data_IF_849714110953
#
_entry.id   IF_849714110953
#
_cell.length_a   1.000
_cell.length_b   1.000
_cell.length_c   1.000
_cell.angle_alpha   90.00
_cell.angle_beta   90.00
_cell.angle_gamma   90.00
#
_symmetry.space_group_name_H-M   'P 1'
#
loop_
_entity.id
_entity.type
_entity.pdbx_description
1 polymer ?
#
# COMPACT_ATOMS: atom_id res chain seq x y z
N UNK A 1 0.86 11.72 -13.97
CA UNK A 1 -0.74 10.70 -14.37
C UNK A 1 -0.19 9.03 -14.15
N UNK A 2 -1.43 8.83 -12.82
CA UNK A 2 -1.06 7.06 -12.48
C UNK A 2 -1.78 6.16 -13.57
N UNK A 3 -1.04 5.78 -13.93
CA UNK A 3 -1.63 4.24 -14.91
C UNK A 3 -2.36 2.80 -13.25
N UNK A 4 -3.49 3.08 -12.72
CA UNK A 4 -3.97 2.59 -11.64
C UNK A 4 -4.22 1.24 -12.29
N UNK A 5 -4.21 0.74 -13.57
CA UNK A 5 -3.97 -0.91 -13.68
C UNK A 5 -2.41 -1.12 -14.13
N UNK A 6 -1.92 -0.71 -14.45
CA UNK A 6 -0.64 -1.07 -14.44
C UNK A 6 0.10 -1.15 -12.88
N UNK A 7 -0.20 -0.31 -12.49
CA UNK A 7 0.28 -0.64 -10.77
C UNK A 7 -0.31 -1.47 -9.56
N UNK A 8 -1.94 -2.02 -10.29
CA UNK A 8 -2.42 -2.86 -9.37
C UNK A 8 -1.93 -3.78 -10.04
N UNK A 9 -1.41 -4.50 -11.35
CA UNK A 9 -0.95 -5.43 -11.74
C UNK A 9 0.40 -5.57 -10.92
N UNK A 10 1.52 -5.08 -11.29
CA UNK A 10 2.81 -4.95 -10.20
C UNK A 10 2.53 -5.53 -8.56
N UNK A 11 0.92 -5.06 -8.13
CA UNK A 11 1.19 -5.29 -6.42
C UNK A 11 0.32 -7.19 -6.91
N UNK A 12 -0.28 -7.24 -7.78
CA UNK A 12 -0.71 -9.08 -8.11
C UNK A 12 0.27 -10.00 -8.52
N UNK A 13 1.83 -8.99 -8.74
CA UNK A 13 2.37 -10.00 -9.25
C UNK A 13 3.66 -10.36 -8.01
N UNK A 14 3.73 -9.17 -7.34
CA UNK A 14 4.63 -9.58 -5.88
C UNK A 14 3.79 -9.97 -4.30
N UNK A 15 2.23 -9.96 -4.33
CA UNK A 15 1.80 -10.46 -3.16
C UNK A 15 0.91 -11.70 -3.86
N UNK A 16 0.60 -12.39 -2.71
CA UNK A 16 -0.24 -13.82 -2.84
C UNK A 16 -2.12 -13.10 -2.41
N UNK A 17 -3.08 -13.97 -3.19
CA UNK A 17 -3.98 -13.62 -3.41
C UNK A 17 -5.18 -13.42 -1.81
N UNK A 18 -4.53 -14.53 -1.03
CA UNK A 18 -4.95 -14.02 0.59
C UNK A 18 -4.30 -13.30 1.09
N UNK A 19 -3.27 -12.53 0.97
CA UNK A 19 -3.30 -11.36 1.50
C UNK A 19 -3.55 -9.91 1.11
N UNK A 20 -3.88 -9.65 -0.26
CA UNK A 20 -4.54 -8.58 -0.75
C UNK A 20 -6.40 -8.42 -0.73
N UNK A 21 -6.30 -7.22 -0.23
CA UNK A 21 -7.92 -6.68 -0.46
C UNK A 21 -7.55 -5.36 -1.16
N UNK A 22 -8.64 -5.81 -2.44
CA UNK A 22 -9.12 -4.42 -3.39
C UNK A 22 -10.19 -3.93 -3.41
N UNK A 23 -10.57 -2.70 -3.21
CA UNK A 23 -11.45 -2.11 -3.36
C UNK A 23 -11.81 -1.09 -4.55
N UNK A 24 -12.37 -1.18 -5.28
CA UNK A 24 -12.82 -0.23 -6.28
C UNK A 24 -14.05 0.67 -6.14
N UNK A 25 -13.80 2.03 -5.44
CA UNK A 25 -15.37 1.91 -4.62
C UNK A 25 -15.55 3.53 -5.84
N UNK A 26 -14.78 3.86 -6.27
CA UNK A 26 -15.17 4.86 -7.61
C UNK A 26 -14.20 4.73 -8.90
N UNK A 27 -14.24 4.99 -10.08
CA UNK A 27 -13.36 5.27 -11.34
C UNK A 27 -11.88 5.75 -11.01
N UNK A 28 -11.86 6.75 -9.80
CA UNK A 28 -11.11 7.98 -10.13
C UNK A 28 -10.59 7.05 -8.52
N UNK A 29 -10.63 6.24 -7.93
CA UNK A 29 -10.41 6.23 -6.67
C UNK A 29 -10.23 4.58 -6.22
N UNK A 30 -9.16 3.89 -6.35
CA UNK A 30 -9.20 2.68 -5.47
C UNK A 30 -8.70 2.22 -4.46
N UNK A 31 -8.76 1.36 -3.50
CA UNK A 31 -7.75 0.88 -2.27
C UNK A 31 -7.35 -0.20 -2.47
N UNK A 32 -6.01 -0.57 -2.28
CA UNK A 32 -5.51 -1.75 -1.75
C UNK A 32 -5.27 -2.04 -0.31
N UNK A 33 -5.19 -2.99 0.45
CA UNK A 33 -4.71 -3.48 1.80
C UNK A 33 -3.74 -4.62 1.70
N UNK A 34 -2.78 -5.11 2.21
CA UNK A 34 -2.04 -6.05 1.89
C UNK A 34 -1.95 -6.15 3.13
N UNK A 35 -1.97 -7.56 3.71
CA UNK A 35 -1.45 -8.40 4.75
C UNK A 35 0.05 -9.00 5.13
N UNK A 36 0.83 -8.22 4.65
CA UNK A 36 2.57 -8.71 4.16
C UNK A 36 3.09 -8.16 5.64
N UNK A 37 2.53 -8.17 6.75
CA UNK A 37 3.77 -8.21 7.80
C UNK A 37 2.90 -9.15 8.93
N UNK A 38 3.15 -10.37 9.43
CA UNK A 38 2.87 -11.69 9.62
C UNK A 38 3.16 -11.24 11.03
N UNK A 39 4.24 -9.80 11.91
CA UNK A 39 4.64 -10.39 12.75
C UNK A 39 3.83 -8.56 13.31
N UNK A 40 3.12 -7.70 13.35
CA UNK A 40 2.19 -6.36 13.07
C UNK A 40 1.42 -6.59 13.45
N UNK A 41 0.86 -6.18 14.00
CA UNK A 41 -0.70 -5.94 14.37
C UNK A 41 -1.24 -4.77 13.26
N UNK A 42 -0.98 -4.37 12.41
CA UNK A 42 -1.56 -3.48 11.07
C UNK A 42 -0.95 -4.32 9.82
N UNK A 43 -1.55 -3.79 8.55
CA UNK A 43 -1.31 -4.21 7.49
C UNK A 43 -0.78 -2.52 6.46
N UNK A 44 -0.52 -3.26 5.64
CA UNK A 44 -0.27 -1.85 4.63
C UNK A 44 -1.36 -1.82 3.93
N UNK A 45 -1.95 -0.32 3.65
CA UNK A 45 -3.04 0.42 2.51
C UNK A 45 -2.71 1.35 1.68
N UNK A 46 -3.00 1.19 0.52
CA UNK A 46 -2.61 2.19 -0.72
C UNK A 46 -3.55 2.38 -0.95
N UNK A 47 -3.72 4.39 -1.63
CA UNK A 47 -4.47 4.75 -1.94
C UNK A 47 -4.26 4.87 -3.44
N UNK A 48 -4.73 4.74 -4.67
CA UNK A 48 -4.71 4.88 -6.07
C UNK A 48 -5.44 5.56 -6.30
N UNK A 49 -4.95 7.24 -7.07
CA UNK A 49 -6.13 7.94 -7.87
C UNK A 49 -5.16 8.05 -9.05
N UNK A 50 -5.67 9.29 -9.90
CA UNK A 50 -5.47 9.20 -10.90
C UNK A 50 -4.14 10.26 -10.74
N UNK A 51 -3.87 11.14 -9.91
CA UNK A 51 -3.27 11.85 -9.05
C UNK A 51 -1.91 11.72 -8.78
N UNK A 52 -1.75 10.45 -7.80
CA UNK A 52 -1.11 10.13 -6.32
C UNK A 52 -1.31 8.84 -6.34
N UNK A 53 -0.57 8.03 -5.55
CA UNK A 53 -0.43 6.76 -5.26
C UNK A 53 -0.02 7.24 -3.38
N UNK A 54 -0.97 6.89 -2.85
CA UNK A 54 -0.88 7.45 -1.39
C UNK A 54 -0.29 5.81 -0.31
N UNK A 55 0.23 5.71 0.71
CA UNK A 55 0.68 4.62 1.35
C UNK A 55 0.29 5.02 3.15
N UNK A 56 -0.22 4.10 3.54
CA UNK A 56 -0.83 4.37 5.00
C UNK A 56 -0.51 2.42 5.70
N UNK A 57 -0.45 2.66 6.73
CA UNK A 57 -0.77 1.23 7.66
C UNK A 57 -2.33 1.66 7.94
N UNK A 58 -3.08 0.30 8.28
CA UNK A 58 -4.09 0.33 9.10
C UNK A 58 -4.01 -1.03 9.76
N UNK A 59 -4.57 -0.96 11.42
CA UNK A 59 -5.02 -1.74 12.42
C UNK A 59 -5.34 -3.05 11.42
N UNK A 60 -5.12 -4.84 12.00
CA UNK A 60 -5.47 -5.78 11.72
C UNK A 60 -6.79 -5.72 12.21
N UNK A 61 -6.75 -5.24 13.80
CA UNK A 61 -8.06 -5.04 14.02
C UNK A 61 -8.95 -4.08 14.39
N UNK A 62 -10.18 -4.05 14.21
CA UNK A 62 -11.08 -2.35 14.42
C UNK A 62 -10.90 -2.05 15.82
N UNK A 63 -9.84 -0.79 15.29
CA UNK A 63 -9.62 0.71 15.89
C UNK A 63 -10.34 1.27 15.43
N UNK A 64 -10.36 2.33 16.68
CA UNK A 64 -10.63 3.81 15.74
C UNK A 64 -9.02 3.96 14.90
N UNK A 65 -8.72 4.55 13.84
CA UNK A 65 -7.58 4.38 13.12
C UNK A 65 -7.37 6.06 13.02
N UNK A 66 -6.56 6.61 13.11
CA UNK A 66 -6.51 8.01 12.16
C UNK A 66 -5.35 8.05 11.10
N UNK A 67 -5.10 6.96 10.19
CA UNK A 67 -3.83 6.66 9.97
C UNK A 67 -4.19 8.09 8.68
N UNK A 68 -3.20 8.71 9.01
CA UNK A 68 -2.44 9.71 7.67
C UNK A 68 -2.03 8.97 6.87
N UNK A 69 -1.78 9.31 5.68
CA UNK A 69 -0.98 8.79 4.57
C UNK A 69 0.55 9.32 4.91
N UNK A 70 1.66 8.53 5.35
CA UNK A 70 2.85 9.09 5.38
C UNK A 70 3.80 9.12 3.84
N UNK A 71 3.24 8.42 3.20
CA UNK A 71 3.89 8.53 1.95
C UNK A 71 3.19 8.75 0.74
N UNK A 72 3.11 9.85 -0.01
CA UNK A 72 2.64 9.94 -1.34
C UNK A 72 3.39 10.08 -2.63
N UNK A 73 3.29 9.46 -3.81
CA UNK A 73 3.69 9.56 -4.79
C UNK A 73 3.33 9.78 -5.90
N UNK A 74 3.35 10.79 -7.02
CA UNK A 74 2.85 11.11 -8.39
C UNK A 74 3.25 10.06 -9.47
N UNK A 75 3.79 9.14 -9.34
CA UNK A 75 4.59 8.10 -10.20
C UNK A 75 4.81 6.70 -10.12
N UNK A 76 3.98 6.21 -10.50
CA UNK A 76 4.11 4.57 -10.65
C UNK A 76 5.30 3.99 -10.53
N UNK A 77 6.51 4.36 -10.82
CA UNK A 77 7.87 3.89 -10.88
C UNK A 77 8.25 4.12 -9.30
N UNK A 78 8.08 5.47 -8.47
CA UNK A 78 8.65 5.76 -7.31
C UNK A 78 7.73 5.04 -6.75
N UNK A 79 6.04 5.04 -6.56
CA UNK A 79 5.65 3.66 -5.63
C UNK A 79 5.88 2.62 -5.79
N UNK A 80 6.17 1.72 -6.85
CA UNK A 80 6.90 0.47 -7.27
C UNK A 80 8.02 -0.04 -6.43
N UNK A 81 8.63 0.81 -6.63
CA UNK A 81 10.34 1.30 -6.00
C UNK A 81 9.99 0.92 -4.60
N UNK A 82 9.19 1.65 -3.88
CA UNK A 82 8.58 2.04 -2.67
C UNK A 82 8.11 0.26 -2.22
N UNK A 83 7.53 0.01 -3.02
CA UNK A 83 6.85 -1.97 -2.68
C UNK A 83 7.60 -2.61 -2.55
N UNK A 84 8.65 -2.37 -3.34
CA UNK A 84 9.73 -3.43 -3.75
C UNK A 84 10.74 -3.42 -2.22
N UNK A 85 11.04 -1.95 -1.36
CA UNK A 85 11.82 -1.99 -0.42
C UNK A 85 10.93 -2.46 0.90
N UNK A 86 9.38 -2.22 0.88
CA UNK A 86 8.62 -2.90 1.86
C UNK A 86 9.21 -4.74 2.05
N UNK A 87 8.68 -4.89 0.50
CA UNK A 87 9.00 -6.55 0.53
C UNK A 87 10.60 -6.88 0.86
N UNK A 88 11.54 -6.09 0.19
CA UNK A 88 12.68 -6.44 0.69
C UNK A 88 13.25 -6.11 2.64
N UNK A 89 12.29 -5.29 3.08
CA UNK A 89 12.66 -5.32 4.48
C UNK A 89 11.27 -5.89 5.68
N UNK A 90 10.61 -6.29 4.79
CA UNK A 90 9.33 -7.01 5.56
C UNK A 90 8.71 -6.23 6.84
N UNK A 91 9.20 -4.66 6.40
CA UNK A 91 8.82 -3.69 7.78
C UNK A 91 8.59 -2.48 6.77
N UNK A 92 7.39 -2.00 7.77
CA UNK A 92 7.02 -0.45 7.02
C UNK A 92 5.80 -0.09 8.50
N UNK A 93 6.49 1.18 9.36
CA UNK A 93 7.40 2.24 8.60
C UNK A 93 8.82 2.01 8.85
N UNK A 94 9.73 1.76 8.13
CA UNK A 94 10.95 1.37 8.32
C UNK A 94 11.54 1.95 9.61
N UNK A 95 12.16 0.77 9.84
CA UNK A 95 12.97 1.00 11.78
C UNK A 95 14.25 1.88 11.18
N UNK A 96 13.74 3.72 11.27
CA UNK A 96 14.62 4.68 11.65
C UNK A 96 15.44 4.17 12.59
N UNK A 97 16.63 3.54 12.76
CA UNK A 97 17.67 3.53 13.71
C UNK A 97 17.66 5.28 13.75
N UNK A 98 17.29 5.64 15.03
CA UNK A 98 18.38 6.89 15.56
C UNK A 98 19.81 6.35 15.87
#
# INVERSE_FOLDING_TARGET
>A
MIDKDIFLKFINENFSDDQLYIYKFKPELWLVEIDCFPDKTYKLTIEISDEDIRFATVDKKPAIDFSLYDFIFEENKEAELFIEKIIQKKSYPFDFKQ
#
